data_IF_326062133048
#
_entry.id   IF_326062133048
#
_cell.length_a   1.000
_cell.length_b   1.000
_cell.length_c   1.000
_cell.angle_alpha   90.00
_cell.angle_beta   90.00
_cell.angle_gamma   90.00
#
_symmetry.space_group_name_H-M   'P 1'
#
loop_
_entity.id
_entity.type
_entity.pdbx_description
1 polymer ?
#
# COMPACT_ATOMS: atom_id res chain seq x y z
N UNK A 1 -0.48 6.98 34.76
CA UNK A 1 -1.01 5.55 35.45
C UNK A 1 -2.76 5.29 34.16
N UNK A 2 -3.24 4.32 34.30
CA UNK A 2 -4.03 3.89 33.89
C UNK A 2 -4.19 3.42 32.23
N UNK A 3 -3.18 3.80 31.46
CA UNK A 3 -3.12 4.35 30.10
C UNK A 3 -3.74 2.65 29.43
N UNK A 4 -3.83 1.51 30.17
CA UNK A 4 -4.23 0.59 29.33
C UNK A 4 -5.62 -0.04 29.15
N UNK A 5 -6.12 0.94 30.16
CA UNK A 5 -7.95 0.71 30.54
C UNK A 5 -8.35 1.91 29.83
N UNK A 6 -8.09 2.83 28.64
CA UNK A 6 -8.65 3.83 28.39
C UNK A 6 -9.08 3.29 26.83
N UNK A 7 -10.58 3.72 27.16
CA UNK A 7 -11.17 2.80 25.77
C UNK A 7 -11.15 3.49 24.79
N UNK A 8 -10.43 5.11 24.14
CA UNK A 8 -9.81 5.36 23.12
C UNK A 8 -8.59 4.66 22.41
N UNK A 9 -7.57 4.06 23.01
CA UNK A 9 -6.62 3.44 22.68
C UNK A 9 -7.31 1.73 22.21
N UNK A 10 -8.27 1.12 22.31
CA UNK A 10 -9.26 -0.02 22.22
C UNK A 10 -8.95 -0.24 20.26
N UNK A 11 -8.27 -0.39 20.07
CA UNK A 11 -8.44 -0.86 18.78
C UNK A 11 -9.58 -2.32 17.71
N UNK A 12 -10.03 -1.37 16.82
CA UNK A 12 -11.20 -2.14 16.86
C UNK A 12 -10.71 -2.43 14.86
N UNK A 13 -11.42 -1.38 14.09
CA UNK A 13 -11.16 -1.35 13.04
C UNK A 13 -9.82 -1.39 12.75
N UNK A 14 -9.41 -1.87 11.44
CA UNK A 14 -8.04 -1.93 11.15
C UNK A 14 -7.57 -0.46 10.40
N UNK A 15 -6.73 0.24 10.56
CA UNK A 15 -6.43 1.40 9.58
C UNK A 15 -6.49 0.74 8.29
N UNK A 16 -6.02 2.23 7.14
CA UNK A 16 -5.82 1.56 5.86
C UNK A 16 -4.25 1.30 5.84
N UNK A 17 -3.77 0.23 5.05
CA UNK A 17 -2.64 0.05 4.54
C UNK A 17 -2.30 -0.72 3.64
N UNK A 18 -0.97 -0.57 3.32
CA UNK A 18 -0.90 -1.31 1.33
C UNK A 18 0.94 -1.90 1.76
N UNK A 19 1.07 -2.89 1.07
CA UNK A 19 2.26 -3.45 0.99
C UNK A 19 3.10 -3.95 -0.19
N UNK A 20 3.87 -3.49 -0.78
CA UNK A 20 4.37 -4.11 -2.25
C UNK A 20 4.55 -5.99 -1.83
N UNK A 21 4.46 -6.41 -2.24
CA UNK A 21 4.66 -7.88 -2.92
C UNK A 21 5.85 -8.48 -4.16
N UNK A 22 6.03 -7.27 -4.71
CA UNK A 22 6.95 -7.64 -6.23
C UNK A 22 7.73 -6.00 -6.51
N UNK A 23 8.77 -5.99 -6.25
CA UNK A 23 9.44 -6.72 -6.14
C UNK A 23 10.07 -8.02 -4.96
N UNK A 24 10.37 -9.21 -5.11
CA UNK A 24 10.86 -10.05 -4.15
C UNK A 24 11.81 -9.23 -3.33
N UNK A 25 12.32 -9.50 -1.76
CA UNK A 25 13.19 -9.01 -1.20
C UNK A 25 14.89 -9.81 -1.65
N UNK A 26 15.52 -8.97 -1.97
CA UNK A 26 17.01 -9.07 -2.80
C UNK A 26 16.65 -9.52 -4.21
N UNK A 27 15.31 -9.49 -4.77
CA UNK A 27 15.49 -9.17 -6.39
C UNK A 27 15.90 -8.14 -7.30
N UNK A 28 16.98 -9.31 -8.11
CA UNK A 28 17.90 -7.88 -9.15
C UNK A 28 17.44 -8.29 -10.35
N UNK A 29 17.29 -7.40 -10.94
CA UNK A 29 16.87 -6.67 -12.36
C UNK A 29 18.32 -6.49 -13.11
N UNK A 30 18.41 -7.29 -14.52
CA UNK A 30 19.71 -6.81 -14.86
C UNK A 30 19.73 -6.03 -16.07
N UNK A 31 19.85 -4.36 -15.83
CA UNK A 31 19.53 -3.67 -16.45
C UNK A 31 19.72 -3.61 -18.30
N UNK A 32 20.94 -3.88 -18.82
CA UNK A 32 21.68 -4.14 -20.05
C UNK A 32 20.66 -5.00 -21.01
N UNK A 33 19.83 -6.34 -19.92
CA UNK A 33 18.78 -6.96 -21.15
C UNK A 33 16.97 -6.34 -20.90
N UNK A 34 16.92 -5.46 -19.62
CA UNK A 34 15.98 -4.80 -19.38
C UNK A 34 15.26 -3.20 -19.34
N UNK A 35 16.34 -3.11 -19.86
CA UNK A 35 16.21 -1.21 -20.17
C UNK A 35 15.27 -0.91 -20.99
N UNK A 36 15.20 -1.27 -21.51
CA UNK A 36 13.54 -0.83 -22.85
C UNK A 36 12.30 -1.86 -22.64
N UNK A 37 12.12 -2.50 -21.20
CA UNK A 37 11.17 -2.97 -20.79
C UNK A 37 10.36 -2.29 -20.11
N UNK A 38 9.15 -2.78 -19.33
CA UNK A 38 8.49 -2.48 -17.75
C UNK A 38 8.81 -3.59 -17.18
N UNK A 39 8.72 -3.57 -15.63
CA UNK A 39 8.49 -4.44 -15.04
C UNK A 39 7.30 -4.46 -13.68
N UNK A 40 6.79 -5.24 -13.56
CA UNK A 40 5.85 -5.61 -13.16
C UNK A 40 5.53 -5.02 -11.36
N UNK A 41 5.54 -4.13 -10.80
CA UNK A 41 5.16 -3.85 -9.29
C UNK A 41 3.92 -4.69 -8.66
N UNK A 42 3.96 -5.19 -7.93
CA UNK A 42 2.51 -5.52 -7.23
C UNK A 42 2.79 -5.33 -5.96
N UNK A 43 1.76 -5.80 -5.22
CA UNK A 43 1.36 -5.61 -3.73
C UNK A 43 -0.39 -6.13 -3.60
N UNK A 44 -0.97 -5.23 -2.05
CA UNK A 44 -1.70 -5.86 -1.97
C UNK A 44 -1.98 -4.35 -0.89
N UNK A 45 -3.36 -4.59 -0.54
CA UNK A 45 -3.72 -3.39 -0.08
C UNK A 45 -5.23 -3.53 0.87
N UNK A 46 -5.68 -3.15 1.98
CA UNK A 46 -6.48 -3.39 2.85
C UNK A 46 -6.88 -1.96 3.75
N UNK A 47 -7.86 -2.16 4.53
CA UNK A 47 -8.64 -1.07 4.98
C UNK A 47 -9.75 -1.92 6.26
N UNK A 48 -10.24 -1.39 7.61
CA UNK A 48 -10.72 -1.91 8.35
C UNK A 48 -12.59 -1.11 7.88
N UNK A 49 -13.04 -1.51 8.67
CA UNK A 49 -15.01 -1.35 8.83
C UNK A 49 -15.28 -1.76 7.25
N UNK A 50 -15.24 -2.50 6.21
CA UNK A 50 -16.01 -2.62 5.15
C UNK A 50 -15.43 -1.50 4.08
N UNK A 51 -14.50 -0.75 4.69
CA UNK A 51 -14.44 0.57 3.08
C UNK A 51 -13.91 -0.28 2.39
N UNK A 52 -14.38 0.48 1.01
CA UNK A 52 -13.48 0.16 0.08
C UNK A 52 -12.20 0.95 -0.17
N UNK A 53 -11.17 0.36 -0.56
CA UNK A 53 -10.39 0.97 -1.03
C UNK A 53 -10.18 1.15 -2.23
N UNK A 54 -10.21 2.54 -2.86
CA UNK A 54 -10.21 3.09 -3.94
C UNK A 54 -8.83 3.93 -4.44
N UNK A 55 -7.79 4.06 -3.98
CA UNK A 55 -6.84 3.83 -4.98
C UNK A 55 -5.56 3.81 -4.06
N UNK A 56 -4.76 3.28 -4.99
CA UNK A 56 -3.44 2.97 -4.79
C UNK A 56 -2.25 3.37 -5.25
N UNK A 57 -1.28 3.70 -4.79
CA UNK A 57 0.03 5.03 -5.79
C UNK A 57 1.32 4.58 -5.17
N UNK A 58 1.96 4.59 -6.40
CA UNK A 58 3.87 4.39 -6.18
C UNK A 58 4.79 5.84 -6.56
N UNK A 59 5.65 5.87 -5.64
CA UNK A 59 6.50 6.51 -6.08
C UNK A 59 8.38 6.15 -6.23
N UNK A 60 8.76 6.55 -6.78
CA UNK A 60 10.11 5.69 -7.38
C UNK A 60 11.01 6.68 -7.12
N UNK A 61 10.42 8.10 -6.40
CA UNK A 61 11.21 9.31 -6.36
C UNK A 61 10.90 10.23 -4.49
N UNK A 62 10.96 9.26 -4.37
CA UNK A 62 10.80 9.63 -2.45
C UNK A 62 9.99 10.24 -2.13
N UNK A 63 8.43 9.82 -2.90
CA UNK A 63 7.14 10.75 -2.34
C UNK A 63 7.07 11.73 -2.98
N UNK A 64 7.74 12.99 -3.75
CA UNK A 64 7.44 13.67 -4.99
C UNK A 64 6.44 13.46 -5.91
N UNK A 65 6.59 12.52 -6.39
CA UNK A 65 5.54 12.33 -7.35
C UNK A 65 5.06 10.80 -7.30
N UNK A 66 3.87 10.80 -7.69
CA UNK A 66 3.10 9.25 -7.33
C UNK A 66 2.31 9.38 -8.81
N UNK A 67 2.56 7.66 -9.15
CA UNK A 67 1.91 7.08 -10.12
C UNK A 67 0.93 6.47 -9.92
N UNK A 68 -0.35 5.88 -10.72
CA UNK A 68 -1.75 5.35 -9.83
C UNK A 68 -1.44 4.10 -10.26
N UNK A 69 -1.81 3.32 -9.26
CA UNK A 69 -1.54 1.90 -9.79
C UNK A 69 -3.54 1.01 -10.06
N UNK A 70 -3.34 -0.13 -11.17
CA UNK A 70 -4.40 -0.83 -11.41
C UNK A 70 -4.73 -1.38 -9.91
N UNK A 71 -5.87 -1.16 -9.58
CA UNK A 71 -6.74 -2.22 -8.94
C UNK A 71 -6.93 -3.60 -8.83
N UNK A 72 -6.81 -5.13 -8.46
CA UNK A 72 -7.47 -5.63 -8.99
C UNK A 72 -8.81 -6.46 -7.46
N UNK A 73 -9.75 -5.95 -7.85
CA UNK A 73 -10.92 -6.71 -6.94
C UNK A 73 -11.13 -8.03 -7.30
N UNK A 74 -10.48 -8.87 -6.53
CA UNK A 74 -11.52 -10.74 -6.60
C UNK A 74 -12.36 -10.86 -5.97
N UNK A 75 -12.81 -9.87 -4.59
CA UNK A 75 -14.02 -10.27 -3.91
C UNK A 75 -15.15 -9.06 -4.22
N UNK A 76 -16.61 -9.65 -4.22
CA UNK A 76 -17.66 -8.67 -4.54
C UNK A 76 -17.95 -8.15 -3.23
N UNK A 77 -18.95 -7.05 -3.45
CA UNK A 77 -18.95 -6.24 -2.09
C UNK A 77 -20.14 -7.03 -1.51
N UNK A 78 -20.52 -7.35 -0.07
CA UNK A 78 -21.82 -7.88 0.24
C UNK A 78 -22.83 -7.12 -0.25
N UNK A 79 -24.27 -7.21 0.21
CA UNK A 79 -25.43 -7.23 -0.16
C UNK A 79 -25.60 -5.52 0.44
N UNK A 80 -24.84 -5.03 1.24
CA UNK A 80 -24.47 -3.93 1.66
C UNK A 80 -23.56 -2.76 1.69
N UNK A 81 -22.63 -2.91 0.14
CA UNK A 81 -21.52 -2.43 0.08
C UNK A 81 -20.46 -2.75 0.56
N UNK A 82 -20.33 -4.24 1.58
CA UNK A 82 -19.15 -4.22 2.26
C UNK A 82 -18.17 -4.53 1.92
N UNK A 83 -16.77 -4.28 1.97
CA UNK A 83 -15.66 -4.83 1.15
C UNK A 83 -14.82 -5.48 2.58
N UNK A 84 -14.83 -6.66 2.83
CA UNK A 84 -13.91 -7.27 4.33
C UNK A 84 -12.53 -7.82 3.42
N UNK A 85 -12.35 -8.08 2.54
CA UNK A 85 -11.12 -8.58 1.64
C UNK A 85 -9.94 -7.69 1.02
N UNK A 86 -8.99 -8.18 1.49
CA UNK A 86 -8.16 -7.24 0.89
C UNK A 86 -8.14 -6.95 -0.73
N UNK A 87 -7.65 -5.86 -1.35
CA UNK A 87 -7.31 -6.13 -2.92
C UNK A 87 -5.78 -5.71 -3.10
N UNK A 88 -5.52 -6.48 -4.68
CA UNK A 88 -4.73 -6.52 -4.85
C UNK A 88 -4.35 -5.04 -5.98
N UNK A 89 -3.29 -4.84 -6.17
CA UNK A 89 -2.63 -3.84 -6.65
C UNK A 89 -1.49 -4.10 -7.86
N UNK A 90 -1.71 -3.46 -9.02
CA UNK A 90 -0.28 -3.77 -9.60
C UNK A 90 -0.09 -2.33 -10.80
N UNK A 91 1.20 -2.22 -10.94
CA UNK A 91 2.02 -1.14 -11.59
C UNK A 91 3.15 -1.56 -13.11
N UNK A 92 2.72 -1.71 -14.14
CA UNK A 92 3.94 -1.88 -15.00
C UNK A 92 4.77 -0.47 -15.19
N UNK A 93 6.27 -0.60 -14.29
CA UNK A 93 7.18 0.75 -14.25
C UNK A 93 7.70 0.54 -15.92
N UNK A 94 8.31 1.53 -16.21
CA UNK A 94 9.65 1.51 -17.10
C UNK A 94 10.44 1.06 -16.50
N UNK A 95 11.89 0.10 -16.97
CA UNK A 95 12.58 -0.46 -16.22
C UNK A 95 14.11 0.98 -15.92
N UNK A 96 13.75 1.88 -16.94
CA UNK A 96 14.49 3.09 -17.24
C UNK A 96 14.19 3.99 -16.26
N UNK A 97 13.00 4.30 -15.54
CA UNK A 97 12.23 5.44 -14.40
C UNK A 97 12.79 3.99 -13.26
N UNK A 98 13.37 3.21 -12.82
CA UNK A 98 13.73 2.56 -11.92
C UNK A 98 15.75 3.11 -11.51
N UNK A 99 16.00 3.79 -12.46
CA UNK A 99 17.52 4.15 -12.55
C UNK A 99 18.00 5.60 -11.92
N UNK A 100 18.57 5.01 -11.20
CA UNK A 100 18.73 6.40 -9.94
C UNK A 100 18.12 6.42 -8.31
N UNK A 101 16.68 5.37 -8.90
CA UNK A 101 15.91 5.51 -7.85
C UNK A 101 16.15 5.00 -6.70
N UNK A 102 16.28 5.41 -5.36
CA UNK A 102 16.86 5.03 -3.99
C UNK A 102 15.69 3.70 -3.13
N UNK A 103 14.65 3.94 -3.49
CA UNK A 103 13.61 3.25 -2.78
C UNK A 103 12.20 3.47 -4.14
N UNK A 104 11.68 2.15 -3.44
CA UNK A 104 10.12 2.66 -3.82
C UNK A 104 9.38 2.44 -2.21
N UNK A 105 7.87 3.77 -2.88
CA UNK A 105 7.08 3.60 -2.01
C UNK A 105 5.80 2.96 -2.57
N UNK A 106 5.11 2.72 -1.50
CA UNK A 106 3.34 2.50 -1.70
C UNK A 106 2.34 3.31 -0.81
N UNK A 107 1.16 3.67 -1.34
CA UNK A 107 0.41 4.22 -0.26
C UNK A 107 -1.25 3.95 -0.84
N UNK A 108 -2.26 3.55 -0.24
CA UNK A 108 -3.30 3.59 -0.51
C UNK A 108 -4.37 4.54 0.26
N UNK A 109 -5.37 4.85 -0.36
CA UNK A 109 -6.74 5.34 -0.32
C UNK A 109 -8.07 4.75 0.15
N UNK A 110 -8.78 4.80 0.70
CA UNK A 110 -10.39 4.18 0.64
C UNK A 110 -11.43 5.11 0.84
N UNK A 111 -12.17 4.47 0.85
CA UNK A 111 -13.50 5.67 0.56
C UNK A 111 -14.08 6.49 1.53
N UNK A 112 -13.60 6.87 2.55
CA UNK A 112 -13.61 7.64 3.03
C UNK A 112 -12.33 8.54 2.97
N UNK A 113 -11.23 8.50 1.91
CA UNK A 113 -10.44 9.28 1.39
C UNK A 113 -9.04 9.48 2.85
N UNK A 114 -9.76 8.47 3.18
CA UNK A 114 -8.22 8.41 4.02
C UNK A 114 -6.77 7.77 3.74
N UNK A 115 -5.59 8.58 3.97
CA UNK A 115 -4.38 8.45 3.76
C UNK A 115 -3.44 7.64 4.37
N UNK A 116 -2.59 6.73 4.46
CA UNK A 116 -1.52 6.38 4.95
C UNK A 116 -0.62 7.31 5.41
N UNK A 117 0.03 7.74 6.51
CA UNK A 117 1.04 8.70 6.98
C UNK A 117 2.39 8.58 5.44
N UNK A 118 3.05 9.59 5.44
CA UNK A 118 4.31 9.21 4.96
C UNK A 118 5.50 8.66 5.92
N UNK A 119 5.22 9.20 7.01
CA UNK A 119 6.51 8.46 8.45
C UNK A 119 5.38 7.57 8.98
N UNK A 120 6.34 6.60 9.74
CA UNK A 120 5.80 5.86 10.53
C UNK A 120 5.53 6.62 11.85
N UNK A 121 4.42 5.74 12.59
CA UNK A 121 3.93 6.36 13.87
C UNK A 121 4.26 4.96 14.37
N UNK A 122 5.47 5.31 15.47
CA UNK A 122 5.89 4.48 16.49
C UNK A 122 4.75 4.56 17.90
N UNK A 123 4.75 3.11 18.35
CA UNK A 123 3.67 2.64 19.77
C UNK A 123 4.34 1.84 20.23
N UNK A 124 4.52 1.74 21.70
CA UNK A 124 5.19 1.04 22.56
C UNK A 124 5.12 -0.67 21.92
N UNK A 125 3.67 -1.23 21.55
CA UNK A 125 3.22 -2.23 21.37
C UNK A 125 3.60 -2.53 19.80
N UNK A 126 4.41 -1.69 18.93
CA UNK A 126 4.78 -2.17 17.54
C UNK A 126 3.77 -2.72 16.68
N UNK A 127 2.03 -1.60 16.99
CA UNK A 127 1.15 -2.10 16.43
C UNK A 127 0.43 -1.87 14.97
N UNK A 128 -0.38 -1.77 14.20
CA UNK A 128 -0.92 -0.87 13.19
C UNK A 128 -0.41 0.29 12.76
N UNK A 129 1.10 -0.38 12.66
CA UNK A 129 2.03 0.36 11.49
C UNK A 129 1.46 0.18 10.04
N UNK A 130 1.17 1.63 9.29
CA UNK A 130 0.81 1.54 8.55
C UNK A 130 1.13 2.48 7.36
#
# INVERSE_FOLDING_TARGET
DGWWYKPEYIFNELNINSAISQPDHNETIVLKKMIHSTYELAGYAYTGGGRKIIRVEISVNEGVNWLLCDIERKEKPTKYGMYWCWTWWKFNIPVADLIGSKRILCRAWDESSMPQPMNVTWNLMGMVNN
#
